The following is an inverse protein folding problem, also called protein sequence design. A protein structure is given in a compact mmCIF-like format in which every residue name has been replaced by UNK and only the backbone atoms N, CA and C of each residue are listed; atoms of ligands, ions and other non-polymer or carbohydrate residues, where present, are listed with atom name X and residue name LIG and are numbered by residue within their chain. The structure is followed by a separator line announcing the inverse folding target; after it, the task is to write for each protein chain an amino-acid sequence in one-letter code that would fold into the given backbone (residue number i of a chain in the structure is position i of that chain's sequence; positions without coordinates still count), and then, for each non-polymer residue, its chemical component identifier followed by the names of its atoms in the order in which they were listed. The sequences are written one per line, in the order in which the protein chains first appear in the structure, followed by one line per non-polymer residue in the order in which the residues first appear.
data_IF_326814076155
#
_entry.id   IF_326814076155
#
_cell.length_a   1.000
_cell.length_b   1.000
_cell.length_c   1.000
_cell.angle_alpha   90.00
_cell.angle_beta   90.00
_cell.angle_gamma   90.00
#
_symmetry.space_group_name_H-M   'P 1'
#
loop_
_entity.id
_entity.type
_entity.pdbx_description
1 polymer ?
#
# COMPACT_ATOMS: atom_id res chain seq x y z
N UNK A 1 -47.19 6.74 -62.76
CA UNK A 1 -46.90 7.92 -62.67
C UNK A 1 -45.64 8.76 -62.50
N UNK A 2 -44.71 8.19 -62.58
CA UNK A 2 -43.53 8.58 -64.47
C UNK A 2 -43.53 9.89 -64.09
N UNK A 3 -41.61 9.69 -63.77
CA UNK A 3 -40.72 10.07 -64.99
C UNK A 3 -40.07 11.22 -64.93
N UNK A 4 -38.92 11.60 -64.71
CA UNK A 4 -37.59 10.84 -65.25
C UNK A 4 -37.44 11.86 -66.33
N UNK A 5 -36.16 12.48 -66.50
CA UNK A 5 -35.40 12.61 -66.86
C UNK A 5 -33.73 13.55 -66.95
N UNK A 6 -32.86 12.75 -66.92
CA UNK A 6 -31.42 13.61 -66.78
C UNK A 6 -30.48 13.40 -68.16
N UNK A 7 -29.64 14.79 -68.48
CA UNK A 7 -28.58 14.10 -68.23
C UNK A 7 -27.40 15.32 -68.00
N UNK A 8 -26.16 15.46 -68.20
CA UNK A 8 -25.08 14.31 -68.64
C UNK A 8 -23.92 14.76 -67.42
N UNK A 9 -23.08 13.75 -67.41
CA UNK A 9 -21.59 13.30 -68.02
C UNK A 9 -20.71 14.25 -67.54
N UNK A 10 -19.27 14.17 -67.11
CA UNK A 10 -18.42 12.46 -67.06
C UNK A 10 -17.80 12.27 -65.30
N UNK A 11 -17.10 11.70 -65.35
CA UNK A 11 -17.12 10.06 -65.32
C UNK A 11 -16.25 9.14 -64.49
N UNK A 12 -16.88 7.96 -64.21
CA UNK A 12 -15.98 6.95 -64.47
C UNK A 12 -14.32 6.81 -64.38
N UNK A 13 -13.75 5.87 -63.68
CA UNK A 13 -14.71 4.00 -62.96
C UNK A 13 -13.09 3.64 -62.52
N UNK A 14 -12.54 2.30 -61.70
CA UNK A 14 -13.94 1.73 -60.63
C UNK A 14 -12.79 1.48 -60.13
N UNK A 15 -12.94 0.50 -58.87
CA UNK A 15 -13.73 -1.09 -59.20
C UNK A 15 -12.72 -2.02 -59.66
N UNK A 16 -12.58 -3.27 -58.81
CA UNK A 16 -13.48 -4.17 -57.70
C UNK A 16 -12.52 -5.26 -57.14
N UNK A 17 -12.45 -5.85 -56.13
CA UNK A 17 -11.90 -6.65 -55.51
C UNK A 17 -12.48 -8.50 -55.50
N UNK A 18 -11.36 -9.46 -55.43
CA UNK A 18 -12.02 -10.61 -55.14
C UNK A 18 -10.96 -11.59 -54.85
N UNK A 19 -10.78 -12.63 -53.66
CA UNK A 19 -10.25 -13.96 -53.33
C UNK A 19 -10.14 -15.15 -54.21
N UNK A 20 -9.32 -15.58 -54.39
CA UNK A 20 -9.01 -16.77 -54.22
C UNK A 20 -7.82 -17.70 -53.61
N UNK A 21 -7.93 -18.96 -53.66
CA UNK A 21 -6.57 -20.02 -53.00
C UNK A 21 -5.82 -20.67 -53.87
N UNK A 22 -4.81 -21.58 -52.98
CA UNK A 22 -3.98 -22.72 -53.16
C UNK A 22 -3.16 -22.88 -54.30
N UNK A 23 -2.27 -23.62 -53.84
CA UNK A 23 -1.40 -24.71 -54.44
C UNK A 23 -0.46 -24.72 -55.52
N UNK A 24 0.89 -24.58 -55.13
CA UNK A 24 2.10 -25.81 -55.16
C UNK A 24 2.88 -25.53 -56.34
N UNK A 25 4.16 -26.57 -56.33
CA UNK A 25 4.72 -26.81 -57.04
C UNK A 25 6.10 -26.07 -57.55
N UNK A 26 7.40 -26.66 -57.92
CA UNK A 26 8.30 -27.68 -57.01
C UNK A 26 9.71 -27.53 -57.79
N UNK A 27 10.48 -28.16 -57.17
CA UNK A 27 11.82 -28.61 -57.38
C UNK A 27 13.07 -27.61 -57.75
N UNK A 28 14.32 -27.76 -57.71
CA UNK A 28 14.94 -29.29 -57.05
C UNK A 28 16.66 -28.70 -56.92
N UNK A 29 17.07 -29.11 -56.11
CA UNK A 29 18.31 -29.77 -56.31
C UNK A 29 19.38 -29.77 -54.79
N UNK A 30 19.02 -31.09 -54.25
CA UNK A 30 20.72 -31.39 -53.01
C UNK A 30 21.49 -31.94 -54.41
N UNK A 31 22.66 -32.58 -53.85
CA UNK A 31 22.99 -33.52 -52.52
C UNK A 31 23.88 -33.25 -51.82
N UNK A 32 24.55 -33.55 -50.73
CA UNK A 32 25.55 -33.81 -49.47
C UNK A 32 26.14 -32.69 -49.49
N UNK A 33 27.29 -32.80 -48.42
CA UNK A 33 27.41 -34.32 -47.50
C UNK A 33 27.75 -33.97 -46.09
N UNK A 34 27.97 -34.77 -45.80
CA UNK A 34 28.61 -34.73 -43.60
C UNK A 34 29.56 -34.36 -43.69
N UNK A 35 30.30 -33.83 -42.19
CA UNK A 35 30.06 -34.31 -41.05
C UNK A 35 30.44 -33.12 -39.82
N UNK A 36 30.53 -33.79 -38.73
CA UNK A 36 30.62 -33.09 -37.50
C UNK A 36 30.68 -31.83 -36.95
N UNK A 37 29.54 -31.47 -36.03
CA UNK A 37 30.20 -30.97 -34.64
C UNK A 37 29.18 -30.13 -33.82
N UNK A 38 29.03 -30.83 -32.94
CA UNK A 38 28.22 -30.29 -31.23
C UNK A 38 26.57 -29.58 -31.26
N UNK A 39 26.58 -30.31 -30.47
CA UNK A 39 24.57 -30.04 -30.16
C UNK A 39 24.70 -28.61 -29.10
N UNK A 40 24.71 -27.69 -29.75
CA UNK A 40 24.16 -26.33 -29.12
C UNK A 40 23.11 -26.56 -27.92
N UNK A 41 23.40 -25.91 -26.65
CA UNK A 41 22.27 -26.48 -25.48
C UNK A 41 20.81 -25.78 -25.50
N UNK A 42 19.47 -26.30 -25.78
CA UNK A 42 18.49 -26.49 -25.40
C UNK A 42 17.99 -25.33 -24.10
N UNK A 43 18.39 -24.43 -24.24
CA UNK A 43 18.02 -23.43 -23.34
C UNK A 43 16.66 -23.75 -22.64
N UNK A 44 16.12 -24.01 -22.14
CA UNK A 44 14.80 -24.25 -21.56
C UNK A 44 14.78 -22.75 -21.00
N UNK A 45 13.23 -22.08 -21.43
CA UNK A 45 12.76 -20.97 -21.14
C UNK A 45 11.80 -21.76 -19.73
N UNK A 46 12.12 -21.08 -18.71
CA UNK A 46 11.66 -21.93 -17.27
C UNK A 46 10.80 -20.76 -16.92
N UNK A 47 9.49 -21.35 -16.56
CA UNK A 47 8.40 -20.92 -15.57
C UNK A 47 8.69 -19.42 -15.16
N UNK A 48 8.27 -18.34 -16.00
CA UNK A 48 8.13 -16.73 -15.09
C UNK A 48 7.38 -16.83 -14.23
N UNK A 49 7.28 -17.68 -13.31
CA UNK A 49 6.65 -16.95 -12.30
C UNK A 49 7.20 -15.89 -11.26
N UNK A 50 6.49 -14.95 -10.80
CA UNK A 50 6.71 -13.65 -10.86
C UNK A 50 7.08 -14.08 -9.24
N UNK A 51 7.98 -14.51 -8.39
CA UNK A 51 8.74 -14.56 -7.06
C UNK A 51 8.34 -13.67 -6.10
N UNK A 52 7.09 -13.92 -6.05
CA UNK A 52 6.32 -13.33 -4.59
C UNK A 52 7.26 -13.09 -3.94
N UNK A 53 7.67 -11.88 -3.39
CA UNK A 53 8.90 -11.40 -2.38
C UNK A 53 9.26 -12.17 -1.47
N UNK A 54 9.92 -12.92 -1.01
CA UNK A 54 10.26 -13.44 0.01
C UNK A 54 10.57 -12.44 0.62
N UNK A 55 9.52 -12.23 1.92
CA UNK A 55 9.60 -11.64 2.98
C UNK A 55 10.27 -12.81 3.88
N UNK A 56 11.84 -11.87 3.59
CA UNK A 56 12.53 -12.29 4.52
C UNK A 56 12.46 -12.84 6.23
N UNK A 57 13.00 -14.13 6.71
CA UNK A 57 12.89 -14.10 8.26
C UNK A 57 12.98 -13.12 9.27
N UNK A 58 13.65 -11.76 8.88
CA UNK A 58 14.14 -10.87 9.60
C UNK A 58 13.47 -9.84 9.61
N UNK A 59 12.19 -9.65 9.02
CA UNK A 59 11.15 -8.66 9.72
C UNK A 59 10.53 -8.80 10.80
N UNK A 60 10.95 -9.93 11.85
CA UNK A 60 10.66 -9.94 13.13
C UNK A 60 10.89 -9.68 14.14
N UNK A 61 10.50 -9.22 15.37
CA UNK A 61 11.20 -9.20 16.77
C UNK A 61 12.31 -10.25 17.16
N UNK A 62 11.55 -11.51 16.77
CA UNK A 62 12.53 -13.01 17.21
C UNK A 62 13.62 -12.87 16.57
N UNK A 63 13.56 -12.59 15.13
CA UNK A 63 14.65 -12.82 13.95
C UNK A 63 15.85 -11.93 14.24
N UNK A 64 15.26 -11.21 13.81
CA UNK A 64 15.73 -9.87 14.91
C UNK A 64 16.61 -9.63 15.76
N UNK A 65 15.86 -10.10 16.96
CA UNK A 65 16.84 -10.56 18.12
C UNK A 65 17.86 -11.43 18.45
N UNK A 66 17.36 -12.71 17.26
CA UNK A 66 18.54 -13.80 16.92
C UNK A 66 19.85 -13.08 16.27
N UNK A 67 19.30 -12.49 15.27
CA UNK A 67 20.65 -11.61 14.15
C UNK A 67 21.69 -10.98 15.37
N UNK A 68 20.38 -9.90 15.96
CA UNK A 68 21.50 -9.19 16.66
C UNK A 68 22.22 -9.75 18.14
N UNK A 69 21.88 -11.03 18.61
CA UNK A 69 22.20 -11.75 19.73
C UNK A 69 23.86 -12.51 19.18
N UNK A 70 23.73 -12.85 17.42
CA UNK A 70 24.70 -13.38 16.82
C UNK A 70 25.51 -12.47 16.22
N UNK A 71 25.33 -11.35 16.33
CA UNK A 71 25.95 -10.13 15.64
C UNK A 71 27.57 -9.63 16.18
N UNK A 72 28.69 -9.80 15.50
CA UNK A 72 30.13 -9.41 15.52
C UNK A 72 29.86 -7.98 15.86
N UNK A 73 30.11 -7.19 17.12
CA UNK A 73 30.02 -5.77 17.77
C UNK A 73 30.60 -4.73 17.08
N UNK A 74 31.81 -5.35 15.84
CA UNK A 74 32.80 -4.58 15.27
C UNK A 74 32.35 -4.62 14.21
N UNK A 75 31.61 -5.38 13.21
CA UNK A 75 31.31 -5.87 12.05
C UNK A 75 30.24 -4.62 11.61
N UNK A 76 29.94 -4.61 10.20
CA UNK A 76 28.50 -4.02 9.85
C UNK A 76 27.32 -4.42 9.65
N UNK A 77 26.79 -4.54 11.10
CA UNK A 77 25.47 -4.97 11.74
C UNK A 77 24.44 -3.73 11.02
N UNK A 78 23.43 -4.35 10.11
CA UNK A 78 22.68 -3.75 8.84
C UNK A 78 21.19 -3.75 9.88
N UNK A 79 20.93 -2.93 10.02
CA UNK A 79 19.48 -2.46 10.33
C UNK A 79 18.22 -3.30 9.80
N UNK A 80 17.49 -3.76 9.95
CA UNK A 80 16.08 -4.53 10.02
C UNK A 80 14.54 -3.63 9.48
N UNK A 81 14.21 -3.59 8.29
CA UNK A 81 13.60 -2.68 8.06
C UNK A 81 12.24 -1.98 9.46
N UNK A 82 11.64 -2.79 9.89
CA UNK A 82 10.67 -2.63 11.16
C UNK A 82 11.65 -2.15 12.55
N UNK A 83 12.60 -1.83 13.04
CA UNK A 83 13.59 -1.01 13.59
C UNK A 83 13.28 0.09 13.43
N UNK A 84 13.46 0.03 12.02
CA UNK A 84 13.77 1.51 11.66
C UNK A 84 12.13 2.14 11.38
N UNK A 85 10.61 1.68 11.48
CA UNK A 85 9.56 1.82 11.63
C UNK A 85 9.25 2.04 13.60
N UNK A 86 9.70 1.22 14.52
CA UNK A 86 9.63 1.60 16.07
C UNK A 86 10.47 2.69 16.14
N UNK A 87 11.75 2.58 15.58
CA UNK A 87 12.53 4.29 16.23
C UNK A 87 12.30 5.42 15.56
N UNK A 88 11.38 5.58 14.70
CA UNK A 88 10.44 6.19 13.62
C UNK A 88 8.98 6.77 15.00
N UNK A 89 8.62 5.90 15.58
CA UNK A 89 7.46 6.09 16.68
C UNK A 89 7.56 6.22 17.75
N UNK A 90 8.83 5.61 18.15
CA UNK A 90 9.26 6.41 19.69
C UNK A 90 9.81 7.54 19.97
N UNK A 91 10.52 7.90 18.46
CA UNK A 91 11.55 9.82 17.91
C UNK A 91 10.25 10.19 18.20
N UNK A 92 8.80 9.49 17.41
CA UNK A 92 7.85 10.80 17.20
C UNK A 92 6.60 11.11 18.40
N UNK A 93 6.26 9.62 19.08
CA UNK A 93 5.42 9.54 20.38
C UNK A 93 6.19 10.73 21.51
N UNK A 94 4.84 11.63 21.98
CA UNK A 94 5.16 13.03 22.97
C UNK A 94 5.81 12.15 24.32
N UNK A 95 5.43 11.11 24.47
CA UNK A 95 5.77 10.44 25.90
C UNK A 95 5.09 8.78 25.64
N UNK A 96 6.42 8.02 26.08
CA UNK A 96 6.39 6.59 26.12
C UNK A 96 5.64 6.28 27.14
N UNK A 97 4.65 5.49 27.33
CA UNK A 97 4.26 4.43 28.72
C UNK A 97 4.14 2.74 28.86
N UNK A 98 4.40 2.85 29.97
CA UNK A 98 4.51 1.29 29.94
C UNK A 98 3.49 -0.12 29.26
N UNK A 99 4.13 -1.12 28.60
CA UNK A 99 3.52 -1.92 27.80
C UNK A 99 2.24 -2.83 28.92
N UNK A 100 3.11 -2.59 29.98
CA UNK A 100 2.68 -3.89 31.54
C UNK A 100 3.28 -3.38 33.10
N UNK A 101 3.02 -3.45 33.79
CA UNK A 101 3.90 -3.14 35.20
C UNK A 101 4.82 -4.47 35.29
N UNK A 102 5.17 -5.76 34.91
CA UNK A 102 6.06 -6.21 35.03
C UNK A 102 6.79 -6.87 33.75
N UNK A 103 7.85 -7.59 33.59
CA UNK A 103 8.41 -8.47 32.67
C UNK A 103 8.21 -10.10 32.49
N UNK A 104 7.58 -11.08 32.23
CA UNK A 104 8.57 -12.38 32.45
C UNK A 104 9.88 -13.25 32.60
N UNK A 105 9.53 -14.15 33.10
CA UNK A 105 11.52 -14.46 33.37
C UNK A 105 11.82 -14.52 31.88
N UNK A 106 11.54 -14.66 30.67
CA UNK A 106 11.67 -15.05 29.66
C UNK A 106 12.47 -13.60 28.98
N UNK A 107 11.80 -12.77 29.30
CA UNK A 107 11.74 -11.28 29.01
C UNK A 107 12.90 -11.01 29.34
N UNK A 108 12.92 -10.85 30.92
CA UNK A 108 14.09 -10.38 31.99
C UNK A 108 15.51 -11.63 31.27
N UNK A 109 15.79 -12.19 31.18
CA UNK A 109 16.60 -13.32 30.19
C UNK A 109 16.76 -12.76 28.92
N UNK A 110 15.97 -12.81 27.98
CA UNK A 110 15.87 -11.64 26.81
C UNK A 110 16.84 -10.24 26.81
N UNK A 111 16.06 -9.58 27.67
CA UNK A 111 16.90 -7.90 28.16
C UNK A 111 18.37 -8.19 28.59
N UNK A 112 18.78 -9.22 29.34
CA UNK A 112 20.07 -9.67 30.26
C UNK A 112 21.18 -10.15 28.90
N UNK A 113 20.71 -10.96 27.24
CA UNK A 113 21.37 -10.98 26.34
C UNK A 113 21.10 -9.77 25.30
N UNK A 114 20.12 -8.57 25.74
CA UNK A 114 20.30 -7.50 24.99
C UNK A 114 21.49 -6.82 25.45
N UNK A 115 21.54 -6.56 26.64
CA UNK A 115 22.73 -6.12 27.20
C UNK A 115 23.80 -6.37 27.45
N UNK A 116 24.04 -7.99 27.15
CA UNK A 116 25.54 -8.47 27.14
C UNK A 116 26.10 -8.02 25.72
N UNK A 117 25.20 -7.69 24.59
CA UNK A 117 25.79 -7.65 23.33
C UNK A 117 25.98 -5.79 23.21
N UNK A 118 25.67 -5.40 24.27
CA UNK A 118 25.96 -3.44 23.82
C UNK A 118 26.68 -2.79 25.45
N UNK A 119 26.94 -3.75 26.09
CA UNK A 119 28.28 -3.62 27.38
C UNK A 119 30.06 -3.66 26.81
N UNK A 120 30.31 -3.19 26.89
CA UNK A 120 31.75 -3.09 26.20
C UNK A 120 32.80 -3.38 27.83
N UNK A 121 32.37 -4.29 28.11
CA UNK A 121 33.66 -5.35 29.24
C UNK A 121 34.77 -4.91 29.05
N UNK A 122 35.25 -4.64 30.49
CA UNK A 122 36.87 -3.81 30.13
C UNK A 122 37.87 -4.78 30.88
N UNK A 123 38.94 -5.28 30.62
CA UNK A 123 39.78 -6.53 31.65
C UNK A 123 39.58 -6.09 32.66
N UNK A 124 38.59 -7.21 33.57
CA UNK A 124 38.73 -6.79 35.13
C UNK A 124 37.21 -6.63 35.75
N UNK A 125 35.87 -6.49 34.77
CA UNK A 125 35.09 -6.37 35.02
C UNK A 125 34.86 -7.40 35.09
N UNK A 126 34.45 -8.56 36.55
CA UNK A 126 33.94 -9.54 36.93
C UNK A 126 32.29 -9.80 36.71
N UNK A 127 31.06 -10.83 37.11
CA UNK A 127 30.02 -11.05 36.72
C UNK A 127 28.93 -9.66 37.19
N UNK A 128 29.02 -8.59 37.07
CA UNK A 128 28.44 -7.70 37.37
C UNK A 128 27.05 -8.05 37.11
N UNK A 129 26.04 -8.06 38.14
CA UNK A 129 25.03 -8.12 37.47
C UNK A 129 24.13 -7.01 36.55
N UNK A 130 23.47 -7.16 35.32
CA UNK A 130 22.55 -6.39 34.86
C UNK A 130 21.34 -6.05 35.58
N UNK A 131 21.49 -5.00 36.55
CA UNK A 131 19.77 -5.06 36.73
C UNK A 131 18.71 -4.70 35.72
N UNK A 132 17.72 -4.86 35.93
CA UNK A 132 16.59 -5.13 35.21
C UNK A 132 15.41 -4.01 35.89
N UNK A 133 15.31 -2.85 34.76
CA UNK A 133 14.29 -1.93 35.40
C UNK A 133 12.67 -2.06 34.76
N UNK A 134 11.84 -2.28 35.33
CA UNK A 134 10.74 -2.48 35.06
C UNK A 134 10.08 -1.44 34.18
N UNK A 135 8.92 -2.65 33.14
CA UNK A 135 8.66 -1.97 31.62
C UNK A 135 8.62 -0.19 32.08
N UNK A 136 7.61 0.57 33.16
CA UNK A 136 7.53 1.74 33.60
C UNK A 136 9.13 2.18 33.47
N UNK A 137 9.66 2.03 33.97
CA UNK A 137 11.06 2.88 34.07
C UNK A 137 11.68 3.15 32.91
N UNK A 138 11.72 1.98 31.90
CA UNK A 138 12.35 1.63 30.68
C UNK A 138 11.63 3.46 29.98
N UNK A 139 10.37 3.09 29.93
CA UNK A 139 9.65 4.39 29.32
C UNK A 139 10.17 5.40 30.10
N UNK A 140 10.28 5.81 31.26
CA UNK A 140 11.07 6.71 31.98
C UNK A 140 11.95 7.22 31.32
N UNK A 141 12.62 6.31 31.32
CA UNK A 141 14.46 6.50 30.62
C UNK A 141 14.86 7.05 29.65
N UNK A 142 13.77 6.64 28.48
CA UNK A 142 13.46 7.16 26.94
C UNK A 142 12.95 8.59 27.13
N UNK A 143 11.67 8.94 27.73
CA UNK A 143 10.83 10.09 28.44
C UNK A 143 12.38 11.25 28.31
N UNK A 144 12.85 10.54 29.67
CA UNK A 144 13.98 11.38 29.79
C UNK A 144 15.02 11.81 29.04
N UNK A 145 15.90 10.78 28.49
CA UNK A 145 16.30 10.91 27.55
C UNK A 145 15.84 11.80 26.52
N UNK A 146 14.96 11.79 25.90
CA UNK A 146 14.39 12.09 24.60
C UNK A 146 14.13 13.71 25.19
N UNK A 147 14.12 14.56 26.60
CA UNK A 147 14.35 15.79 26.82
C UNK A 147 15.58 16.55 26.54
N UNK A 148 16.67 15.32 27.18
CA UNK A 148 18.06 15.72 27.23
C UNK A 148 18.82 15.44 25.79
N UNK A 149 18.10 15.25 25.15
CA UNK A 149 19.04 14.82 23.56
C UNK A 149 19.74 16.32 22.97
N UNK A 150 20.93 16.16 22.86
CA UNK A 150 21.82 16.95 21.83
C UNK A 150 22.50 16.31 21.06
N UNK A 151 23.29 17.22 19.93
CA UNK A 151 24.32 16.67 19.60
C UNK A 151 25.77 15.72 20.08
N UNK A 152 26.01 16.66 21.58
CA UNK A 152 26.77 16.11 22.23
C UNK A 152 25.95 14.73 23.35
N UNK A 153 24.84 14.97 23.25
CA UNK A 153 23.74 14.00 24.14
C UNK A 153 23.04 12.80 23.24
N UNK A 154 23.76 12.27 22.29
CA UNK A 154 22.60 11.71 21.73
C UNK A 154 22.06 10.38 21.77
N UNK A 155 20.44 10.44 21.08
CA UNK A 155 19.22 9.88 22.42
C UNK A 155 19.71 8.88 22.40
N UNK A 156 19.80 7.61 21.25
CA UNK A 156 20.07 6.50 21.56
C UNK A 156 21.03 5.73 22.92
N UNK A 157 22.30 6.58 22.26
CA UNK A 157 23.52 6.34 23.88
C UNK A 157 23.06 6.67 25.03
N UNK A 158 22.41 7.92 25.41
CA UNK A 158 21.55 8.39 26.28
C UNK A 158 20.77 7.87 26.90
N UNK A 159 20.01 7.42 26.34
CA UNK A 159 18.97 6.21 26.84
C UNK A 159 19.27 4.99 27.07
N UNK A 160 20.16 3.88 26.44
CA UNK A 160 21.07 3.03 26.99
C UNK A 160 22.13 2.92 27.97
N UNK A 161 22.61 3.96 27.75
CA UNK A 161 23.59 4.39 29.27
C UNK A 161 22.73 4.42 30.65
N UNK A 162 21.44 5.22 30.62
CA UNK A 162 20.81 5.72 31.41
C UNK A 162 20.32 3.75 32.17
N UNK A 163 19.43 3.02 31.04
CA UNK A 163 19.06 1.76 31.51
C UNK A 163 20.79 1.21 31.99
N UNK A 164 22.15 1.21 31.70
CA UNK A 164 22.76 0.11 32.05
C UNK A 164 23.96 0.98 33.19
N UNK A 165 22.85 1.86 33.99
CA UNK A 165 23.48 2.14 35.57
C UNK A 165 24.95 3.14 34.87
N UNK A 166 24.77 3.61 33.72
CA UNK A 166 26.01 4.38 32.87
C UNK A 166 27.32 3.20 32.76
N UNK A 167 27.29 2.42 32.62
CA UNK A 167 28.59 1.24 32.16
C UNK A 167 28.46 2.06 30.57
N UNK A 168 29.45 1.40 30.16
CA UNK A 168 30.67 1.77 28.35
C UNK A 168 29.91 1.02 27.80
N UNK A 169 29.66 1.83 26.81
CA UNK A 169 28.91 1.14 25.44
C UNK A 169 29.69 0.85 24.79
N UNK A 170 29.74 -0.31 23.70
CA UNK A 170 30.41 -0.23 22.37
C UNK A 170 29.63 1.17 21.56
N UNK A 171 30.73 1.23 20.69
CA UNK A 171 30.44 1.95 19.75
C UNK A 171 30.25 2.22 18.46
N UNK A 172 29.27 1.00 18.07
CA UNK A 172 28.47 0.65 17.11
C UNK A 172 27.54 1.22 17.07
N UNK A 173 26.83 2.72 16.16
CA UNK A 173 25.81 2.85 16.08
C UNK A 173 24.49 2.54 15.76
N UNK A 174 24.51 1.28 14.79
CA UNK A 174 23.40 0.36 14.22
C UNK A 174 23.07 -0.69 15.36
N UNK A 175 23.89 -1.59 16.32
CA UNK A 175 23.97 -2.52 17.12
C UNK A 175 22.72 -1.05 18.12
N UNK A 176 23.65 -0.18 18.70
CA UNK A 176 23.10 0.41 19.96
C UNK A 176 21.80 0.90 19.31
N UNK A 177 21.10 1.22 18.03
CA UNK A 177 20.00 1.51 17.70
C UNK A 177 18.86 -0.31 17.87
N UNK A 178 19.29 -1.20 16.66
CA UNK A 178 18.77 -2.17 17.54
C UNK A 178 18.16 -2.43 18.54
N UNK A 179 19.16 -2.38 19.86
CA UNK A 179 19.22 -2.62 21.09
C UNK A 179 17.68 -2.12 21.56
N UNK A 180 18.15 -0.75 20.95
CA UNK A 180 17.24 0.33 21.60
C UNK A 180 15.76 -0.44 21.23
N UNK A 181 15.52 -0.27 19.90
CA UNK A 181 14.18 -1.05 19.86
C UNK A 181 13.42 -2.00 19.97
N UNK A 182 14.39 -3.51 20.49
CA UNK A 182 14.46 -4.65 21.15
C UNK A 182 13.72 -4.31 22.08
N UNK A 183 14.86 -3.26 23.56
CA UNK A 183 14.00 -2.86 24.40
C UNK A 183 12.84 -2.03 24.75
N UNK A 184 12.92 -1.26 23.81
CA UNK A 184 11.60 -0.25 23.14
C UNK A 184 9.77 -1.48 23.18
N UNK A 185 10.64 -2.21 22.26
CA UNK A 185 9.37 -3.47 21.95
C UNK A 185 9.36 -4.18 23.46
N UNK A 186 9.75 -4.41 23.49
CA UNK A 186 9.36 -5.23 24.85
C UNK A 186 8.74 -4.42 26.34
N UNK A 187 8.90 -3.05 26.20
CA UNK A 187 8.98 -2.35 27.38
C UNK A 187 7.39 -1.54 27.37
N UNK A 188 7.71 -0.87 26.16
CA UNK A 188 6.90 0.00 25.85
C UNK A 188 5.47 0.49 24.94
N UNK A 189 4.43 0.94 24.90
CA UNK A 189 3.15 0.67 24.67
C UNK A 189 3.49 1.46 23.23
N UNK A 190 4.54 0.97 22.34
CA UNK A 190 4.16 1.07 21.04
C UNK A 190 2.36 0.77 20.81
N UNK A 191 2.44 1.85 19.28
CA UNK A 191 0.86 1.10 18.96
C UNK A 191 1.35 0.33 17.59
N UNK A 192 0.84 -0.78 17.58
CA UNK A 192 0.14 -1.67 16.96
C UNK A 192 -1.22 -1.54 15.74
N UNK A 193 -0.62 -0.82 14.68
CA UNK A 193 -1.75 -0.36 13.81
C UNK A 193 -3.14 -1.65 13.53
N UNK A 194 -2.37 -2.98 13.32
CA UNK A 194 -3.84 -3.75 13.20
C UNK A 194 -4.63 -4.28 14.18
N UNK A 195 -3.40 -4.20 15.75
CA UNK A 195 -3.83 -4.63 16.89
C UNK A 195 -4.75 -3.81 17.32
N UNK A 196 -4.80 -2.46 17.39
CA UNK A 196 -5.54 -1.34 17.61
C UNK A 196 -7.33 -1.39 16.58
N UNK A 197 -6.88 -1.93 15.61
CA UNK A 197 -7.92 -1.57 14.00
C UNK A 197 -8.81 -3.01 14.26
N UNK A 198 -8.35 -4.29 14.81
CA UNK A 198 -8.75 -5.39 15.33
C UNK A 198 -9.97 -5.30 16.46
N UNK A 199 -9.82 -4.51 17.52
CA UNK A 199 -10.62 -3.53 17.72
C UNK A 199 -11.60 -2.92 17.91
N UNK A 200 -11.62 -2.76 16.53
CA UNK A 200 -12.70 -1.70 15.25
C UNK A 200 -13.50 -2.85 14.51
N UNK A 201 -13.92 -3.89 14.82
CA UNK A 201 -14.55 -5.46 14.17
C UNK A 201 -16.03 -5.09 14.59
N UNK A 202 -16.59 -5.84 13.45
CA UNK A 202 -17.99 -5.65 13.39
C UNK A 202 -18.75 -7.19 12.35
N UNK A 203 -19.70 -7.70 13.52
CA UNK A 203 -19.80 -8.65 12.62
C UNK A 203 -20.76 -8.58 11.66
N UNK A 204 -21.19 -7.17 11.43
CA UNK A 204 -22.45 -6.82 10.15
C UNK A 204 -21.73 -6.55 8.87
N UNK A 205 -20.51 -6.40 8.65
CA UNK A 205 -19.47 -6.02 7.79
C UNK A 205 -18.61 -7.67 7.80
N UNK A 206 -18.30 -8.47 8.70
CA UNK A 206 -17.62 -9.59 8.73
C UNK A 206 -15.95 -8.82 8.62
N UNK A 207 -15.92 -7.69 9.39
CA UNK A 207 -14.59 -7.44 8.91
C UNK A 207 -14.12 -6.23 9.97
N UNK A 208 -13.06 -5.64 10.09
CA UNK A 208 -12.63 -4.21 11.08
C UNK A 208 -12.98 -3.19 9.87
N UNK A 209 -13.14 -1.92 10.59
CA UNK A 209 -13.72 -0.79 9.55
C UNK A 209 -12.97 0.50 10.20
N UNK A 210 -12.49 1.05 9.37
CA UNK A 210 -12.23 2.16 10.09
C UNK A 210 -12.76 3.46 9.43
N UNK A 211 -13.41 4.11 9.61
CA UNK A 211 -14.46 5.26 8.97
C UNK A 211 -14.41 6.54 10.31
N UNK A 212 -14.26 7.83 9.28
CA UNK A 212 -14.58 9.30 9.77
C UNK A 212 -15.87 9.35 10.77
N UNK A 213 -15.95 9.36 12.19
CA UNK A 213 -17.00 9.29 13.13
C UNK A 213 -17.63 8.14 13.33
N UNK A 214 -17.39 7.11 14.20
CA UNK A 214 -17.17 5.55 14.23
C UNK A 214 -18.69 5.32 14.93
N UNK A 215 -19.27 5.87 15.17
CA UNK A 215 -20.96 5.55 15.47
C UNK A 215 -21.88 5.79 14.25
N UNK A 216 -22.50 7.22 14.27
CA UNK A 216 -23.41 7.74 13.20
C UNK A 216 -22.87 7.37 11.68
N UNK A 217 -21.90 7.47 11.28
CA UNK A 217 -21.47 7.13 10.04
C UNK A 217 -21.40 5.65 9.69
N UNK A 218 -21.14 4.82 10.79
CA UNK A 218 -21.41 3.24 10.79
C UNK A 218 -22.87 3.20 10.42
N UNK A 219 -23.63 3.41 11.47
CA UNK A 219 -25.09 3.21 11.81
C UNK A 219 -25.85 3.38 10.42
N UNK A 220 -25.89 4.56 9.42
CA UNK A 220 -26.25 4.33 8.40
C UNK A 220 -25.69 4.00 7.14
N UNK A 221 -24.47 3.36 7.60
CA UNK A 221 -23.62 2.33 6.65
C UNK A 221 -23.91 0.99 6.39
N UNK A 222 -24.57 0.82 7.39
CA UNK A 222 -24.36 -0.63 7.80
C UNK A 222 -25.53 -1.47 7.88
N UNK A 223 -26.23 -1.56 7.36
CA UNK A 223 -27.60 -2.25 6.53
C UNK A 223 -27.54 -3.85 6.03
N UNK A 224 -28.32 -4.60 6.29
CA UNK A 224 -27.85 -5.83 6.17
C UNK A 224 -27.71 -5.87 4.74
N UNK A 225 -26.49 -7.13 4.11
CA UNK A 225 -26.02 -7.07 2.58
C UNK A 225 -27.22 -7.97 2.25
N UNK A 226 -28.12 -7.21 1.56
CA UNK A 226 -28.55 -7.82 0.53
C UNK A 226 -27.80 -8.31 -0.52
N UNK A 227 -27.34 -9.56 -0.44
CA UNK A 227 -26.93 -10.09 -1.93
C UNK A 227 -28.02 -9.99 -2.98
N UNK A 228 -27.94 -9.39 -3.99
CA UNK A 228 -29.23 -9.73 -5.22
C UNK A 228 -28.19 -10.20 -6.38
N UNK A 229 -28.96 -11.30 -6.92
CA UNK A 229 -28.54 -11.87 -8.58
C UNK A 229 -28.17 -10.70 -9.84
N UNK A 230 -27.81 -9.55 -9.36
CA UNK A 230 -27.63 -8.27 -10.36
C UNK A 230 -26.59 -8.54 -10.96
N UNK A 231 -26.18 -8.26 -12.44
CA UNK A 231 -25.42 -8.17 -13.06
C UNK A 231 -24.23 -7.15 -12.78
N UNK A 232 -24.78 -6.39 -11.83
CA UNK A 232 -23.46 -5.28 -11.19
C UNK A 232 -23.04 -5.79 -10.09
N UNK A 233 -24.20 -6.86 -9.40
CA UNK A 233 -23.17 -7.47 -7.95
C UNK A 233 -22.30 -8.66 -8.57
N UNK A 234 -22.83 -9.32 -9.62
CA UNK A 234 -22.22 -9.92 -10.15
C UNK A 234 -20.52 -9.46 -10.86
N UNK A 235 -20.67 -8.92 -11.35
CA UNK A 235 -19.53 -7.80 -12.33
C UNK A 235 -18.80 -7.46 -10.23
N UNK A 236 -19.00 -6.97 -9.79
CA UNK A 236 -18.25 -7.16 -8.35
C UNK A 236 -17.47 -8.09 -7.77
N UNK A 237 -18.30 -9.36 -7.65
CA UNK A 237 -18.00 -10.58 -7.58
C UNK A 237 -16.96 -11.11 -8.18
N UNK A 238 -16.99 -10.72 -9.53
CA UNK A 238 -15.80 -11.09 -10.34
C UNK A 238 -14.12 -10.00 -10.03
N UNK A 239 -14.63 -9.25 -9.95
CA UNK A 239 -13.72 -8.34 -9.68
C UNK A 239 -12.50 -8.48 -8.08
N UNK A 240 -14.07 -8.75 -7.40
CA UNK A 240 -13.46 -9.29 -5.85
C UNK A 240 -12.33 -10.58 -5.93
N UNK A 241 -12.90 -11.68 -6.44
CA UNK A 241 -12.12 -12.82 -6.72
C UNK A 241 -11.29 -12.88 -7.83
N UNK A 242 -11.21 -11.96 -8.99
CA UNK A 242 -10.55 -12.31 -9.64
C UNK A 242 -11.14 -13.26 -10.97
N UNK A 243 -11.22 -13.30 -12.35
CA UNK A 243 -11.68 -13.92 -13.21
C UNK A 243 -11.11 -15.98 -12.69
N UNK A 244 -12.82 -16.11 -13.01
CA UNK A 244 -12.62 -17.59 -12.86
C UNK A 244 -12.08 -18.27 -13.88
N UNK A 245 -10.58 -18.81 -14.04
CA UNK A 245 -9.71 -19.45 -14.95
C UNK A 245 -10.15 -19.23 -16.48
N UNK A 246 -9.57 -18.06 -16.55
CA UNK A 246 -9.11 -17.70 -18.00
C UNK A 246 -8.87 -16.33 -18.34
N UNK A 247 -9.66 -15.54 -17.78
CA UNK A 247 -9.29 -13.96 -17.95
C UNK A 247 -8.24 -14.01 -17.08
N UNK A 248 -7.55 -12.52 -17.33
CA UNK A 248 -6.43 -12.26 -16.56
C UNK A 248 -6.19 -12.08 -14.87
N UNK A 249 -5.46 -12.75 -14.56
CA UNK A 249 -4.93 -12.25 -12.47
C UNK A 249 -4.78 -10.83 -12.71
N UNK A 250 -4.49 -9.90 -13.84
CA UNK A 250 -3.76 -8.54 -13.59
C UNK A 250 -5.05 -7.75 -12.55
N UNK A 251 -6.17 -8.23 -13.63
CA UNK A 251 -7.50 -7.29 -13.12
C UNK A 251 -7.74 -7.00 -11.07
N UNK A 252 -6.79 -7.67 -10.34
CA UNK A 252 -6.64 -7.45 -8.81
C UNK A 252 -6.13 -6.05 -8.61
N UNK A 253 -5.37 -5.76 -9.61
CA UNK A 253 -4.11 -4.44 -9.34
C UNK A 253 -4.92 -3.17 -10.21
N UNK A 254 -5.98 -3.42 -10.64
CA UNK A 254 -6.90 -1.96 -11.26
C UNK A 254 -7.52 -1.47 -9.49
N UNK A 255 -8.06 -0.29 -9.59
CA UNK A 255 -9.03 0.09 -8.23
C UNK A 255 -10.43 -0.20 -9.14
N UNK A 256 -11.32 -1.17 -8.82
CA UNK A 256 -12.91 -1.24 -8.67
C UNK A 256 -13.42 0.54 -8.33
N UNK A 257 -14.23 1.02 -9.47
CA UNK A 257 -14.93 2.13 -9.56
C UNK A 257 -16.42 1.89 -10.21
N UNK A 258 -17.38 1.79 -8.74
CA UNK A 258 -18.90 1.86 -8.60
C UNK A 258 -19.20 2.80 -8.99
N UNK A 259 -20.07 3.44 -9.94
CA UNK A 259 -21.29 4.48 -10.32
C UNK A 259 -22.57 4.66 -9.98
N UNK A 260 -23.63 5.33 -10.62
CA UNK A 260 -24.97 5.16 -10.64
C UNK A 260 -24.96 6.21 -9.60
N UNK A 261 -26.44 6.75 -9.28
CA UNK A 261 -27.70 7.67 -8.82
C UNK A 261 -27.60 7.87 -7.50
N UNK A 262 -27.79 8.69 -6.86
CA UNK A 262 -27.70 8.64 -4.97
C UNK A 262 -29.21 7.70 -4.73
N UNK A 263 -28.35 7.19 -3.92
CA UNK A 263 -28.86 6.15 -3.12
C UNK A 263 -29.43 4.76 -3.79
N UNK A 264 -28.15 4.54 -5.24
CA UNK A 264 -28.56 3.37 -5.75
C UNK A 264 -27.20 2.38 -5.38
N UNK A 265 -26.73 2.06 -3.67
CA UNK A 265 -26.31 0.89 -3.01
C UNK A 265 -24.79 1.26 -2.93
N UNK A 266 -24.24 1.76 -3.89
CA UNK A 266 -22.71 1.64 -4.30
C UNK A 266 -21.85 1.53 -2.80
N UNK A 267 -21.71 2.45 -2.12
CA UNK A 267 -21.08 2.51 -0.56
C UNK A 267 -21.10 1.47 0.24
N UNK A 268 -22.73 0.88 0.06
CA UNK A 268 -23.07 -0.14 0.70
C UNK A 268 -22.58 -1.58 0.39
N UNK A 269 -22.23 -1.73 -1.30
CA UNK A 269 -21.37 -2.95 -1.91
C UNK A 269 -20.21 -2.32 -2.22
N UNK A 270 -19.83 -1.67 -2.00
CA UNK A 270 -18.13 -1.49 -1.68
C UNK A 270 -17.60 -1.80 -0.33
N UNK A 271 -18.41 -1.43 0.44
CA UNK A 271 -18.33 -2.05 2.16
C UNK A 271 -18.41 -3.67 2.06
N UNK A 272 -19.48 -4.52 1.18
CA UNK A 272 -19.57 -5.80 1.59
C UNK A 272 -18.64 -6.40 0.60
N UNK A 273 -17.59 -5.84 -0.26
CA UNK A 273 -16.39 -6.95 -1.17
C UNK A 273 -15.88 -7.76 0.10
N UNK A 274 -15.87 -7.42 0.69
CA UNK A 274 -15.07 -8.50 1.82
C UNK A 274 -15.76 -9.59 1.90
N UNK A 275 -17.47 -9.69 1.54
CA UNK A 275 -18.04 -10.65 1.76
C UNK A 275 -18.32 -11.46 0.51
N UNK A 276 -18.04 -11.06 -0.01
CA UNK A 276 -18.16 -11.19 -1.65
C UNK A 276 -16.63 -12.40 -1.80
N UNK A 277 -15.81 -12.51 -0.81
CA UNK A 277 -14.56 -13.48 -1.35
C UNK A 277 -14.93 -14.93 -0.77
N UNK A 278 -14.19 -15.69 -1.97
CA UNK A 278 -14.06 -16.97 -2.19
C UNK A 278 -13.23 -17.73 -0.95
N UNK A 279 -13.94 -19.05 -0.49
CA UNK A 279 -12.83 -19.00 0.48
C UNK A 279 -12.88 -18.67 2.05
N UNK A 280 -13.23 -17.43 2.38
CA UNK A 280 -14.16 -16.72 3.49
C UNK A 280 -14.91 -17.45 4.40
N UNK A 281 -14.21 -18.07 5.49
CA UNK A 281 -14.89 -18.70 6.09
C UNK A 281 -15.37 -17.67 7.52
N UNK A 282 -16.52 -17.84 7.97
CA UNK A 282 -17.21 -17.63 8.96
C UNK A 282 -16.89 -17.65 10.47
N UNK A 283 -15.97 -16.30 10.66
CA UNK A 283 -15.07 -16.33 11.61
C UNK A 283 -14.25 -15.48 11.29
N UNK A 284 -13.29 -15.42 10.31
CA UNK A 284 -12.26 -15.12 9.59
C UNK A 284 -12.26 -13.74 10.10
N UNK A 285 -13.06 -12.75 10.26
CA UNK A 285 -12.79 -11.36 9.70
C UNK A 285 -12.55 -10.10 10.20
N UNK A 286 -11.22 -10.88 11.53
CA UNK A 286 -10.61 -10.51 11.94
C UNK A 286 -9.40 -10.44 10.92
N UNK A 287 -9.12 -11.16 10.17
CA UNK A 287 -8.36 -11.52 8.98
C UNK A 287 -8.53 -9.99 7.59
N UNK A 288 -9.19 -9.20 7.93
CA UNK A 288 -9.85 -8.62 6.85
C UNK A 288 -9.57 -6.96 7.40
N UNK A 289 -9.82 -5.71 6.75
CA UNK A 289 -10.06 -4.75 6.65
C UNK A 289 -10.53 -3.73 5.47
N UNK A 290 -11.36 -2.80 6.19
CA UNK A 290 -12.12 -1.81 5.58
C UNK A 290 -11.54 -0.63 5.72
N UNK A 291 -11.09 0.18 4.62
CA UNK A 291 -10.49 1.49 5.33
C UNK A 291 -11.39 2.46 4.44
N UNK A 292 -12.50 3.00 5.08
CA UNK A 292 -13.62 4.04 4.71
C UNK A 292 -13.42 5.44 4.75
N UNK A 293 -13.25 5.98 3.95
CA UNK A 293 -12.50 7.48 3.69
C UNK A 293 -13.83 8.16 2.56
N UNK A 294 -14.71 9.38 3.47
CA UNK A 294 -15.18 10.24 2.09
C UNK A 294 -14.57 11.17 1.93
N UNK A 295 -14.13 11.61 0.62
CA UNK A 295 -13.84 12.49 0.00
C UNK A 295 -14.73 13.95 -0.09
N UNK A 296 -14.30 14.61 0.05
CA UNK A 296 -14.97 16.34 0.17
C UNK A 296 -14.57 17.17 -0.84
N UNK A 297 -15.55 17.99 -1.32
CA UNK A 297 -14.88 18.52 -2.66
C UNK A 297 -14.07 19.84 -2.14
N UNK A 298 -12.59 19.85 -3.50
CA UNK A 298 -11.61 20.86 -3.01
C UNK A 298 -10.84 20.25 -2.04
N UNK A 299 -10.55 19.12 -1.36
CA UNK A 299 -9.73 18.43 -0.55
C UNK A 299 -8.28 18.78 -1.97
N UNK A 300 -7.46 19.43 -0.64
CA UNK A 300 -5.74 19.72 -1.67
C UNK A 300 -4.24 19.27 -0.27
N UNK A 301 -3.77 18.97 -1.18
CA UNK A 301 -2.53 18.34 -0.52
C UNK A 301 -1.29 18.69 -0.68
N UNK A 302 -0.68 19.73 0.00
CA UNK A 302 0.26 20.39 0.00
C UNK A 302 1.81 19.37 -0.27
N UNK A 303 2.13 19.66 -0.96
CA UNK A 303 3.50 18.88 -1.56
C UNK A 303 4.81 19.18 -0.23
N UNK A 304 5.02 18.29 0.70
CA UNK A 304 5.94 18.23 2.10
C UNK A 304 7.18 18.43 1.37
N UNK A 305 8.01 19.34 2.02
CA UNK A 305 9.19 20.19 1.78
C UNK A 305 9.93 18.65 1.55
N UNK A 306 9.70 17.64 2.63
CA UNK A 306 10.56 16.56 2.71
C UNK A 306 10.28 15.54 0.94
N UNK A 307 9.27 15.64 0.67
CA UNK A 307 8.73 14.81 -0.28
C UNK A 307 9.99 14.32 -1.30
N UNK A 308 10.62 15.05 -1.62
CA UNK A 308 11.83 14.55 -2.86
C UNK A 308 13.00 13.44 -2.12
N UNK A 309 13.10 14.11 -0.92
CA UNK A 309 13.98 12.73 0.22
C UNK A 309 13.30 11.55 0.49
N UNK A 310 12.11 11.55 0.78
CA UNK A 310 11.55 10.54 0.79
C UNK A 310 10.94 9.69 -0.55
N UNK A 311 10.57 10.23 -1.30
CA UNK A 311 10.15 8.67 -2.68
C UNK A 311 11.05 9.19 -3.85
N UNK A 312 12.34 10.14 -3.49
CA UNK A 312 13.31 9.77 -4.46
C UNK A 312 14.87 9.95 -4.18
N UNK A 313 15.03 10.57 -2.78
CA UNK A 313 16.22 10.71 -2.11
C UNK A 313 16.90 11.50 -2.82
N UNK A 314 17.33 12.43 -1.66
CA UNK A 314 17.93 14.20 -2.28
C UNK A 314 19.30 14.24 -3.16
N UNK A 315 20.09 13.33 -3.39
CA UNK A 315 21.36 13.13 -4.06
C UNK A 315 20.96 12.42 -5.25
N UNK A 316 19.64 11.47 -5.64
CA UNK A 316 19.46 10.58 -6.63
C UNK A 316 19.56 11.29 -8.16
N UNK A 317 19.30 10.99 -9.46
CA UNK A 317 19.32 11.80 -10.36
C UNK A 317 18.01 11.50 -10.74
N UNK A 318 16.80 10.94 -9.87
CA UNK A 318 15.03 10.85 -10.15
C UNK A 318 14.65 12.25 -9.01
N UNK A 319 15.74 12.25 -7.70
CA UNK A 319 15.48 13.29 -7.01
C UNK A 319 15.88 14.67 -7.42
N UNK A 320 16.96 14.69 -8.35
CA UNK A 320 17.42 16.15 -9.34
C UNK A 320 15.91 16.33 -10.10
N UNK A 321 15.32 15.22 -10.93
CA UNK A 321 14.24 15.61 -11.70
C UNK A 321 13.14 15.66 -11.22
N UNK A 322 12.88 15.63 -10.01
CA UNK A 322 11.71 15.94 -9.34
C UNK A 322 11.36 16.71 -8.48
N UNK A 323 13.12 17.41 -7.64
CA UNK A 323 13.12 19.14 -7.54
C UNK A 323 12.95 19.70 -8.71
N UNK A 324 13.53 19.61 -9.62
CA UNK A 324 13.40 20.72 -11.42
C UNK A 324 12.40 20.43 -11.44
N UNK A 325 11.35 19.48 -11.83
CA UNK A 325 9.79 19.37 -12.34
C UNK A 325 9.31 20.03 -11.26
N UNK A 326 9.40 19.95 -9.79
CA UNK A 326 8.74 20.82 -9.01
C UNK A 326 9.06 22.33 -9.26
N UNK A 327 10.06 23.20 -8.77
CA UNK A 327 10.78 24.24 -9.48
C UNK A 327 10.38 24.68 -10.51
N UNK A 328 10.50 24.22 -11.68
CA UNK A 328 10.48 24.47 -13.38
C UNK A 328 8.73 24.91 -13.68
N UNK A 329 7.74 24.32 -12.95
CA UNK A 329 6.47 24.78 -12.83
C UNK A 329 5.94 25.31 -11.49
N UNK A 330 6.55 24.97 -10.52
CA UNK A 330 6.51 25.97 -9.54
C UNK A 330 5.11 25.55 -8.87
N UNK A 331 5.17 24.11 -8.60
CA UNK A 331 4.26 23.14 -8.08
C UNK A 331 4.25 23.00 -6.69
N UNK A 332 3.06 23.54 -5.61
CA UNK A 332 2.88 23.18 -4.82
C UNK A 332 1.84 22.57 -4.15
N UNK A 333 1.09 22.23 -4.54
CA UNK A 333 -0.39 21.11 -4.29
C UNK A 333 -0.17 20.03 -5.60
N UNK A 334 -0.86 18.94 -4.81
CA UNK A 334 -0.82 17.71 -5.74
C UNK A 334 -1.99 17.96 -6.71
N UNK A 335 -2.71 18.83 -6.49
CA UNK A 335 -3.91 19.19 -7.77
C UNK A 335 -3.26 20.01 -8.29
N UNK A 336 -1.62 20.76 -8.54
CA UNK A 336 -1.44 21.51 -9.34
C UNK A 336 -0.55 20.32 -10.32
N UNK A 337 0.48 19.84 -9.69
CA UNK A 337 0.99 18.29 -9.99
C UNK A 337 -0.24 17.44 -11.39
N UNK A 338 -1.37 17.30 -10.80
CA UNK A 338 -2.32 16.45 -11.69
C UNK A 338 -2.59 17.57 -13.34
N UNK A 339 -3.13 18.98 -12.12
CA UNK A 339 -3.14 19.90 -13.76
C UNK A 339 -1.77 20.08 -14.71
N UNK A 340 -0.89 20.33 -14.18
CA UNK A 340 0.31 20.55 -14.52
C UNK A 340 0.49 19.07 -15.87
N UNK A 341 0.24 17.81 -15.69
CA UNK A 341 0.12 16.52 -16.60
C UNK A 341 -1.09 16.78 -17.74
N UNK A 342 -1.65 17.73 -17.49
CA UNK A 342 -2.92 17.78 -18.36
C UNK A 342 -2.95 19.07 -19.47
N UNK A 343 -1.90 20.64 -18.71
CA UNK A 343 -2.36 21.65 -19.50
C UNK A 343 -0.78 22.46 -19.97
N UNK A 344 0.05 21.76 -19.63
CA UNK A 344 1.38 22.06 -19.58
C UNK A 344 2.53 20.97 -19.67
N UNK A 345 3.02 19.87 -19.54
CA UNK A 345 3.73 19.32 -19.47
C UNK A 345 3.81 19.17 -21.11
N UNK A 346 5.01 19.17 -21.77
CA UNK A 346 5.23 18.47 -22.59
C UNK A 346 6.08 17.55 -23.29
N UNK A 347 7.62 17.30 -22.59
CA UNK A 347 8.35 16.71 -22.34
C UNK A 347 7.76 15.35 -21.53
N UNK A 348 8.67 14.59 -21.91
CA UNK A 348 7.92 12.65 -21.59
C UNK A 348 9.11 12.62 -19.86
N UNK A 349 10.13 12.95 -19.75
CA UNK A 349 10.50 12.73 -18.62
C UNK A 349 9.95 13.72 -17.46
N UNK A 350 9.51 14.89 -17.69
CA UNK A 350 8.61 15.50 -16.93
C UNK A 350 7.53 15.08 -16.55
N UNK A 351 6.73 14.53 -17.31
CA UNK A 351 5.41 13.83 -17.45
C UNK A 351 5.76 12.80 -16.62
N UNK A 352 6.33 11.93 -16.95
CA UNK A 352 6.92 10.61 -16.20
C UNK A 352 7.18 11.19 -14.39
N UNK A 353 8.41 11.91 -14.56
CA UNK A 353 8.29 12.25 -12.80
C UNK A 353 6.90 13.16 -12.23
N UNK A 354 6.08 13.79 -13.14
CA UNK A 354 5.04 14.25 -12.03
C UNK A 354 4.10 13.10 -12.08
N UNK A 355 3.79 12.07 -12.90
CA UNK A 355 2.69 10.64 -12.37
C UNK A 355 3.20 10.26 -11.65
N UNK A 356 4.77 9.63 -11.33
CA UNK A 356 5.37 9.30 -10.12
C UNK A 356 4.89 10.18 -8.67
N UNK A 357 5.10 11.72 -8.90
CA UNK A 357 4.85 12.43 -8.00
C UNK A 357 3.25 12.24 -7.55
N UNK A 358 2.65 12.47 -8.25
CA UNK A 358 0.75 12.17 -7.83
C UNK A 358 0.52 11.37 -7.43
N UNK A 359 1.18 10.14 -7.65
CA UNK A 359 0.77 8.56 -7.00
C UNK A 359 1.53 9.13 -5.55
N UNK A 360 2.83 9.05 -5.53
CA UNK A 360 3.58 9.40 -4.14
C UNK A 360 2.81 10.32 -3.59
N UNK A 361 2.33 11.99 -3.79
CA UNK A 361 1.49 12.40 -3.11
C UNK A 361 0.19 11.73 -2.78
N UNK A 362 -0.15 10.95 -3.40
CA UNK A 362 -1.93 10.51 -2.92
C UNK A 362 -1.56 9.46 -2.29
N UNK A 363 -0.73 8.46 -2.11
CA UNK A 363 -0.42 7.40 -1.27
C UNK A 363 -0.09 7.68 0.27
N UNK A 364 0.83 9.30 0.29
CA UNK A 364 1.13 10.34 1.56
C UNK A 364 -0.27 10.98 2.17
N UNK A 365 -1.01 11.46 1.53
CA UNK A 365 -2.11 11.85 1.61
C UNK A 365 -3.17 10.48 2.35
N UNK A 366 -3.54 9.35 1.67
CA UNK A 366 -3.81 8.57 2.28
C UNK A 366 -4.01 7.93 3.74
N UNK A 367 -2.20 7.79 3.67
CA UNK A 367 -1.55 7.84 5.11
C UNK A 367 -1.64 9.04 5.83
N UNK A 368 -2.43 10.06 5.61
CA UNK A 368 -2.44 11.27 6.62
C UNK A 368 -3.74 10.62 7.05
N UNK A 369 -4.45 10.24 6.24
CA UNK A 369 -6.46 10.48 7.00
C UNK A 369 -6.29 9.38 7.58
N UNK A 370 -5.40 8.03 6.82
CA UNK A 370 -6.03 6.67 7.89
C UNK A 370 -5.42 7.07 9.45
N UNK A 371 -3.97 7.71 9.40
CA UNK A 371 -3.75 8.02 11.04
C UNK A 371 -4.40 9.20 11.46
N UNK A 372 -5.00 10.34 10.75
CA UNK A 372 -5.96 11.21 10.95
C UNK A 372 -6.93 10.63 12.03
N UNK A 373 -7.79 9.26 11.24
CA UNK A 373 -8.95 8.86 11.54
C UNK A 373 -8.52 7.89 13.13
N UNK A 374 -7.50 6.85 12.94
CA UNK A 374 -7.05 6.09 14.10
C UNK A 374 -6.76 6.99 14.96
N UNK A 375 -5.58 8.27 14.71
CA UNK A 375 -4.79 8.26 16.00
C UNK A 375 -3.88 7.48 15.64
N UNK A 376 -2.94 6.75 15.61
CA UNK A 376 -2.22 5.88 14.81
C UNK A 376 -0.80 6.80 14.27
N UNK A 377 0.50 6.94 15.26
CA UNK A 377 1.57 7.50 14.56
C UNK A 377 2.49 6.98 13.46
N UNK A 378 2.12 5.96 13.15
CA UNK A 378 2.18 4.82 12.12
C UNK A 378 1.41 3.70 11.95
N UNK A 379 1.57 3.17 10.88
CA UNK A 379 0.80 2.02 9.58
C UNK A 379 1.37 1.04 9.69
N UNK A 380 2.12 0.49 10.89
CA UNK A 380 2.70 -1.04 10.91
C UNK A 380 1.75 -1.63 11.84
N UNK A 381 1.87 -2.88 11.67
CA UNK A 381 1.86 -4.21 12.97
C UNK A 381 1.89 -5.28 12.63
N UNK A 382 2.31 -6.23 14.32
CA UNK A 382 2.94 -7.30 13.72
C UNK A 382 2.42 -8.60 13.15
N UNK A 383 0.85 -8.70 12.95
CA UNK A 383 0.34 -9.12 12.49
C UNK A 383 -0.77 -8.93 11.22
N UNK A 384 -0.25 -8.80 10.21
CA UNK A 384 -1.23 -8.02 8.83
C UNK A 384 -2.26 -8.93 8.38
N UNK A 385 -3.38 -8.16 8.14
CA UNK A 385 -4.70 -8.07 7.28
C UNK A 385 -4.79 -8.89 5.80
N UNK A 386 -4.94 -10.32 6.03
CA UNK A 386 -4.62 -10.76 4.26
C UNK A 386 -5.61 -9.95 3.43
N UNK A 387 -6.40 -9.32 3.74
CA UNK A 387 -6.89 -8.57 2.59
C UNK A 387 -7.78 -6.81 3.06
N UNK A 388 -6.94 -5.73 2.45
CA UNK A 388 -7.44 -4.50 2.72
C UNK A 388 -7.80 -3.69 1.60
N UNK A 389 -9.26 -3.17 1.70
CA UNK A 389 -10.03 -2.56 0.93
C UNK A 389 -9.89 -0.78 1.25
N UNK A 390 -9.35 -0.33 0.36
CA UNK A 390 -9.25 1.30 0.58
C UNK A 390 -10.41 1.67 -0.28
N UNK A 391 -11.70 2.47 0.51
CA UNK A 391 -12.74 2.56 0.11
C UNK A 391 -13.21 4.42 -0.18
N UNK A 392 -12.74 4.52 -1.28
CA UNK A 392 -12.58 5.97 -1.60
C UNK A 392 -13.87 7.21 -1.94
N UNK A 393 -15.63 7.21 -0.99
CA UNK A 393 -16.21 7.86 -1.33
C UNK A 393 -16.33 9.00 -2.01
N UNK A 394 -17.17 9.16 -2.64
CA UNK A 394 -17.76 10.84 -3.84
C UNK A 394 -16.11 10.78 -4.41
N UNK A 395 -15.72 10.02 -4.62
CA UNK A 395 -14.22 10.04 -5.60
C UNK A 395 -14.34 10.78 -6.54
N UNK A 396 -15.04 11.26 -7.86
CA UNK A 396 -15.15 12.41 -8.58
C UNK A 396 -15.13 13.94 -7.88
N UNK A 397 -14.96 13.90 -7.11
CA UNK A 397 -14.89 15.56 -6.01
C UNK A 397 -13.66 15.75 -6.06
N UNK A 398 -12.72 14.64 -5.88
CA UNK A 398 -11.34 14.90 -5.85
C UNK A 398 -10.70 13.56 -6.88
N UNK A 399 -10.88 14.42 -8.66
CA UNK A 399 -10.92 14.25 -9.29
C UNK A 399 -8.60 13.81 -9.47
N UNK A 400 -7.67 14.32 -8.89
CA UNK A 400 -6.65 13.97 -8.22
C UNK A 400 -6.53 12.66 -8.07
N UNK A 401 -6.68 12.51 -6.91
CA UNK A 401 -7.09 11.25 -5.89
C UNK A 401 -7.37 9.99 -7.18
N UNK A 402 -8.32 9.88 -7.70
CA UNK A 402 -9.29 9.50 -8.48
C UNK A 402 -8.02 9.01 -9.30
N UNK A 403 -7.55 9.57 -10.14
CA UNK A 403 -6.93 9.27 -11.03
C UNK A 403 -5.60 8.83 -10.37
N UNK A 404 -5.12 9.19 -9.43
CA UNK A 404 -3.77 8.50 -8.98
C UNK A 404 -4.09 7.06 -8.93
N UNK A 405 -5.09 6.32 -8.27
CA UNK A 405 -5.74 4.87 -7.70
C UNK A 405 -6.13 4.29 -8.97
N UNK A 406 -6.53 4.74 -10.26
CA UNK A 406 -6.86 4.59 -11.31
C UNK A 406 -5.99 4.26 -12.55
N UNK A 407 -4.99 4.97 -12.02
CA UNK A 407 -3.69 4.86 -13.18
C UNK A 407 -3.19 3.93 -13.33
N UNK A 408 -3.20 3.32 -14.70
CA UNK A 408 -2.64 1.92 -15.41
C UNK A 408 -1.31 2.19 -15.63
N UNK A 409 -0.49 1.85 -15.28
CA UNK A 409 1.43 1.73 -15.33
C UNK A 409 2.03 0.20 -15.40
N UNK A 410 2.85 0.09 -16.41
CA UNK A 410 3.48 -1.14 -16.32
C UNK A 410 4.69 -1.15 -14.94
N UNK A 411 4.83 -0.10 -14.35
CA UNK A 411 5.60 -0.03 -13.39
C UNK A 411 5.14 -0.03 -11.97
N UNK A 412 6.17 -0.94 -11.31
CA UNK A 412 5.66 -0.98 -9.79
C UNK A 412 5.11 -0.05 -8.94
N UNK A 413 4.25 1.25 -9.31
CA UNK A 413 4.36 2.41 -8.97
C UNK A 413 2.68 2.70 -8.87
N UNK A 414 1.91 1.70 -8.06
CA UNK A 414 0.83 2.22 -8.25
C UNK A 414 0.08 2.05 -6.65
N UNK A 415 -0.76 2.54 -6.11
CA UNK A 415 -1.39 2.76 -4.71
C UNK A 415 -0.79 1.24 -4.15
N UNK A 416 -1.96 0.46 -4.36
CA UNK A 416 -1.92 -1.03 -3.59
C UNK A 416 0.03 -1.21 -3.42
N UNK A 417 0.22 -1.35 -4.40
CA UNK A 417 2.25 -1.23 -4.33
C UNK A 417 2.50 -1.26 -3.34
N UNK A 418 2.61 0.85 -3.53
CA UNK A 418 2.84 1.13 -2.55
C UNK A 418 2.34 1.18 -0.56
N UNK A 419 1.31 0.97 -0.52
CA UNK A 419 0.71 0.44 0.75
C UNK A 419 1.62 -1.30 1.19
N UNK A 420 1.62 -2.18 0.16
CA UNK A 420 2.54 -3.23 0.34
C UNK A 420 3.49 -3.07 0.83
N UNK A 421 4.20 -2.17 -0.21
CA UNK A 421 6.33 -1.87 0.35
C UNK A 421 6.14 -1.27 1.66
N UNK A 422 5.37 -0.05 1.89
CA UNK A 422 5.84 1.08 2.80
C UNK A 422 5.31 0.56 4.23
N UNK A 423 3.87 0.33 4.02
CA UNK A 423 3.23 0.76 5.51
C UNK A 423 3.62 -0.76 6.38
N UNK A 424 2.98 -2.24 5.41
CA UNK A 424 2.92 -3.17 5.75
C UNK A 424 2.29 -4.04 7.18
N UNK A 425 0.93 -2.59 6.78
CA UNK A 425 0.04 -3.82 8.24
C UNK A 425 -1.04 -4.56 7.05
N UNK A 426 -0.78 -4.62 5.88
CA UNK A 426 -1.61 -5.28 5.15
C UNK A 426 -0.69 -6.31 3.85
N UNK A 427 -1.40 -7.72 3.56
CA UNK A 427 -0.21 -8.89 2.80
C UNK A 427 -1.17 -8.16 1.30
N UNK A 428 -2.57 -8.30 1.04
CA UNK A 428 -3.01 -7.91 -0.45
C UNK A 428 -3.77 -6.22 -0.22
N UNK A 429 -3.78 -5.46 -0.82
CA UNK A 429 -4.06 -4.17 -0.86
C UNK A 429 -5.34 -3.78 -2.31
N UNK A 430 -5.76 -3.17 -1.84
CA UNK A 430 -7.56 -2.65 -3.20
C UNK A 430 -7.85 -1.44 -3.06
N UNK A 431 -8.19 -0.80 -3.90
CA UNK A 431 -9.16 0.35 -3.72
C UNK A 431 -10.16 0.32 -4.59
N UNK A 432 -11.24 0.62 -4.14
CA UNK A 432 -12.54 1.32 -4.82
C UNK A 432 -13.23 2.53 -4.22
N UNK A 433 -13.48 2.83 -5.34
CA UNK A 433 -13.92 4.33 -5.44
C UNK A 433 -15.84 4.08 -6.09
N UNK A 434 -16.51 4.52 -5.21
CA UNK A 434 -17.41 5.40 -5.06
C UNK A 434 -17.93 6.73 -5.69
N UNK A 435 -18.82 6.65 -6.32
CA UNK A 435 -19.04 8.25 -6.46
C UNK A 435 -20.58 8.48 -7.41
N UNK A 436 -21.06 9.71 -7.22
CA UNK A 436 -22.51 9.98 -7.85
C UNK A 436 -22.15 9.80 -9.17
N UNK A 437 -21.00 8.80 -10.51
CA UNK A 437 -20.51 9.49 -11.67
C UNK A 437 -21.45 8.29 -12.56
N UNK A 438 -21.68 8.54 -13.88
CA UNK A 438 -22.07 7.58 -15.19
C UNK A 438 -20.78 6.99 -15.24
N UNK A 439 -20.64 6.18 -16.33
CA UNK A 439 -19.55 5.24 -17.00
C UNK A 439 -18.30 6.96 -17.24
N UNK A 440 -19.46 7.58 -18.38
CA UNK A 440 -19.10 8.57 -19.38
C UNK A 440 -18.34 9.82 -18.15
N UNK A 441 -18.69 9.90 -17.16
CA UNK A 441 -17.76 10.81 -16.43
C UNK A 441 -16.43 10.61 -15.57
N UNK A 442 -16.90 8.96 -15.47
CA UNK A 442 -15.51 7.99 -15.28
C UNK A 442 -14.13 8.10 -16.19
N UNK A 443 -14.95 7.96 -17.41
CA UNK A 443 -13.61 8.04 -18.12
C UNK A 443 -13.32 9.46 -18.47
N UNK A 444 -13.48 10.26 -18.74
CA UNK A 444 -13.58 11.67 -18.58
C UNK A 444 -12.48 11.80 -17.18
N UNK A 445 -12.76 11.15 -16.41
CA UNK A 445 -11.48 11.49 -15.23
C UNK A 445 -10.26 10.80 -14.96
N UNK A 446 -10.52 10.05 -15.99
CA UNK A 446 -9.15 9.07 -16.15
C UNK A 446 -7.64 9.53 -17.05
N UNK A 447 -6.62 9.31 -16.47
CA UNK A 447 -5.05 9.74 -17.04
C UNK A 447 -4.92 8.90 -18.18
N UNK A 448 -5.43 8.02 -18.79
CA UNK A 448 -4.87 6.70 -19.94
C UNK A 448 -6.15 5.89 -19.83
N UNK A 449 -6.54 5.73 -21.52
CA UNK A 449 -7.29 4.90 -21.85
C UNK A 449 -6.61 3.33 -22.07
N UNK A 450 -6.73 3.08 -20.87
CA UNK A 450 -6.46 1.47 -20.89
C UNK A 450 -7.54 0.94 -20.56
N UNK A 451 -7.64 -0.39 -20.06
CA UNK A 451 -8.96 -1.03 -20.39
C UNK A 451 -10.05 -0.72 -18.78
N UNK A 452 -11.22 0.11 -18.77
CA UNK A 452 -11.63 0.18 -17.84
C UNK A 452 -13.21 -0.12 -17.90
N UNK A 453 -13.61 -0.34 -16.84
CA UNK A 453 -14.48 -1.35 -16.89
C UNK A 453 -15.46 -0.95 -15.10
N UNK A 454 -16.54 0.32 -15.57
CA UNK A 454 -17.30 1.00 -14.21
C UNK A 454 -18.39 -0.20 -14.21
N UNK A 455 -19.07 -0.61 -12.45
CA UNK A 455 -20.02 -0.97 -12.34
C UNK A 455 -20.94 0.26 -11.93
N UNK A 456 -21.90 0.35 -13.03
CA UNK A 456 -22.67 1.84 -12.55
C UNK A 456 -23.94 0.83 -12.35
N UNK A 457 -24.13 0.62 -10.81
CA UNK A 457 -25.10 0.54 -9.86
C UNK A 457 -26.87 1.51 -10.33
N UNK A 458 -27.66 0.64 -11.12
CA UNK A 458 -28.83 0.78 -11.19
C UNK A 458 -29.41 1.16 -9.93
N UNK A 459 -30.75 1.56 -9.64
CA UNK A 459 -31.55 1.53 -8.09
C UNK A 459 -32.08 0.17 -8.11
N UNK A 460 -32.08 -0.81 -7.28
CA UNK A 460 -32.46 -1.93 -6.93
C UNK A 460 -34.10 -1.92 -6.10
N UNK A 461 -34.83 -1.71 -7.35
CA UNK A 461 -36.09 -1.85 -6.56
C UNK A 461 -36.52 -3.44 -5.18
N UNK A 462 -35.55 -4.38 -5.88
CA UNK A 462 -35.91 -5.09 -4.79
C UNK A 462 -34.97 -4.95 -3.57
N UNK A 463 -33.88 -4.08 -3.36
CA UNK A 463 -32.89 -3.55 -2.03
C UNK A 463 -34.20 -2.54 -1.78
N UNK A 464 -34.62 -1.57 -2.17
CA UNK A 464 -35.72 -0.55 -1.64
C UNK A 464 -36.32 -0.96 -1.02
N UNK A 465 -37.12 -1.93 -1.98
CA UNK A 465 -38.54 -2.98 -1.10
C UNK A 465 -38.65 -3.61 0.03
N UNK A 466 -37.30 -4.26 0.11
CA UNK A 466 -36.58 -5.47 1.53
C UNK A 466 -36.22 -3.95 2.29
N UNK A 467 -35.61 -2.87 2.26
CA UNK A 467 -35.53 -1.93 3.23
C UNK A 467 -36.51 -0.97 3.44
N UNK A 468 -37.89 -0.72 2.94
CA UNK A 468 -39.00 -0.58 3.40
C UNK A 468 -39.59 -1.71 3.82
N UNK A 469 -39.42 -2.81 4.02
CA UNK A 469 -40.26 -3.70 4.79
C UNK A 469 -39.49 -4.47 5.82
N UNK A 470 -38.25 -3.35 6.41
CA UNK A 470 -37.97 -3.75 8.00
C UNK A 470 -37.80 -2.81 8.87
N UNK A 471 -38.75 -1.63 8.87
CA UNK A 471 -39.55 -0.90 9.56
C UNK A 471 -40.73 -1.87 10.13
#
# INVERSE_FOLDING_TARGET
MSDITNPLICGLSSGKAKISRDERASNNNEPSSEDSKGPTKRVKISDGLATVPKIEPNETFAGTLKIFLEAEVAGDFQLTPWVDKIMKVVKGKKKLEAKKEVFTTEEDNTIRSIFNVIWKRGEGEKEDSVDILTPGEYAAMWNSAKTNASEENPLIPTFLRRCLQRKRLVENGTVLTCAAALLLELSSAIEDFCQLVRGMYRDKFDCCVIVENYETQLDILSDEFVADESDEMGSIFEWVNGPGKEVDNTRVNYALSIGGESGSGKTHAALHCINLLEGKRKGDGLEYLNIYIKLAGGLEYEIPVSCVRVYYGEGTDEGKAATHVIEKYNLRTARAVDNQMKDKATDENDLSTLRRLRVCLCFDFLCKEIQRITGCLSLWGSEKFKRVHIILDEAAVCPWVYRSVNQIYKDEMYIPSLFSQKTGFGEYFAVICCSTANETLFENLLSTQGLFYPVIMCPCDAVYTKILSSE
#
